data_IF_016126821035
#
_entry.id   IF_016126821035
#
_cell.length_a   1.000
_cell.length_b   1.000
_cell.length_c   1.000
_cell.angle_alpha   90.00
_cell.angle_beta   90.00
_cell.angle_gamma   90.00
#
_symmetry.space_group_name_H-M   'P 1'
#
loop_
_entity.id
_entity.type
_entity.pdbx_description
1 polymer ?
#
# COMPACT_ATOMS: atom_id res chain seq x y z
N UNK A 1 10.43 -16.27 7.28
CA UNK A 1 9.78 -16.98 6.81
C UNK A 1 9.33 -16.82 5.20
N UNK A 2 9.61 -16.90 4.48
CA UNK A 2 9.64 -15.98 2.71
C UNK A 2 8.36 -16.78 1.91
N UNK A 3 7.75 -17.61 2.66
CA UNK A 3 6.71 -19.00 1.69
C UNK A 3 5.65 -18.82 2.77
N UNK A 4 5.15 -17.72 2.67
CA UNK A 4 3.36 -17.59 3.25
C UNK A 4 2.44 -16.66 2.57
N UNK A 5 1.08 -16.98 2.57
CA UNK A 5 0.33 -16.42 2.12
C UNK A 5 0.18 -14.70 1.79
N UNK A 6 0.60 -13.94 2.80
CA UNK A 6 1.27 -12.44 2.60
C UNK A 6 2.05 -12.66 1.76
N UNK A 7 3.22 -13.22 1.74
CA UNK A 7 4.92 -13.18 1.43
C UNK A 7 4.37 -13.54 -0.62
N UNK A 8 3.46 -14.36 -0.36
CA UNK A 8 2.75 -14.81 -1.93
C UNK A 8 1.93 -13.58 -2.78
N UNK A 9 1.30 -12.79 -2.08
CA UNK A 9 0.56 -12.02 -2.21
C UNK A 9 1.65 -10.63 -2.77
N UNK A 10 2.72 -10.67 -1.58
CA UNK A 10 3.34 -9.13 -1.73
C UNK A 10 4.23 -9.38 -3.31
N UNK A 11 4.80 -10.64 -3.27
CA UNK A 11 5.39 -11.13 -4.60
C UNK A 11 4.76 -11.13 -6.02
N UNK A 12 3.33 -11.36 -5.43
CA UNK A 12 2.25 -11.00 -6.84
C UNK A 12 2.10 -9.53 -7.08
N UNK A 13 1.52 -8.61 -5.97
CA UNK A 13 1.61 -7.44 -5.98
C UNK A 13 3.31 -6.66 -6.73
N UNK A 14 4.17 -6.88 -6.30
CA UNK A 14 5.12 -6.16 -6.56
C UNK A 14 5.90 -6.29 -8.24
N UNK A 15 5.53 -7.46 -8.42
CA UNK A 15 5.99 -7.86 -9.63
C UNK A 15 5.19 -7.34 -10.50
N UNK A 16 3.64 -7.12 -10.16
CA UNK A 16 2.80 -6.36 -11.09
C UNK A 16 3.23 -5.23 -11.52
N UNK A 17 3.73 -4.28 -10.80
CA UNK A 17 4.40 -2.54 -10.70
C UNK A 17 5.32 -2.88 -11.75
N UNK A 18 6.56 -3.92 -11.75
CA UNK A 18 7.54 -3.77 -12.77
C UNK A 18 7.37 -3.98 -13.97
N UNK A 19 5.57 -4.89 -14.21
CA UNK A 19 5.13 -5.28 -15.47
C UNK A 19 4.70 -3.80 -16.26
N UNK A 20 4.58 -2.98 -15.33
CA UNK A 20 4.02 -1.53 -16.11
C UNK A 20 5.22 -0.63 -17.01
N UNK A 21 4.54 -0.49 -18.27
CA UNK A 21 5.67 0.37 -18.96
C UNK A 21 6.28 1.50 -18.08
N UNK A 22 5.41 1.98 -17.61
CA UNK A 22 5.89 2.97 -16.52
C UNK A 22 7.15 2.96 -15.76
N UNK A 23 6.88 1.94 -14.90
CA UNK A 23 8.01 1.51 -14.29
C UNK A 23 9.03 0.81 -14.80
N UNK A 24 8.81 -0.06 -15.97
CA UNK A 24 10.29 -0.29 -16.66
C UNK A 24 10.64 0.64 -17.48
N UNK A 25 10.87 1.77 -17.78
CA UNK A 25 11.13 2.94 -18.32
C UNK A 25 11.84 4.12 -17.21
N UNK A 26 10.95 4.28 -16.04
CA UNK A 26 11.39 4.94 -14.59
C UNK A 26 12.44 4.07 -13.51
N UNK A 27 12.78 2.76 -13.50
CA UNK A 27 13.35 1.76 -12.62
C UNK A 27 14.90 1.89 -12.76
N UNK A 28 15.41 1.91 -13.80
CA UNK A 28 16.83 2.43 -14.20
C UNK A 28 17.62 3.38 -13.35
N UNK A 29 17.26 4.68 -13.73
CA UNK A 29 17.07 5.77 -12.73
C UNK A 29 16.79 5.80 -11.40
N UNK A 30 15.87 5.25 -10.49
CA UNK A 30 15.11 5.08 -9.95
C UNK A 30 16.15 4.42 -8.82
N UNK A 31 16.92 3.10 -9.30
CA UNK A 31 17.72 2.45 -9.02
C UNK A 31 18.46 3.01 -8.47
N UNK A 32 19.62 3.56 -9.20
CA UNK A 32 20.92 4.48 -9.31
C UNK A 32 20.46 5.22 -8.21
N UNK A 33 19.29 6.06 -7.91
CA UNK A 33 19.16 7.11 -6.61
C UNK A 33 19.07 6.00 -5.45
N UNK A 34 18.27 5.05 -5.52
CA UNK A 34 18.24 3.93 -4.32
C UNK A 34 19.58 4.11 -3.87
N UNK A 35 20.49 3.27 -4.57
CA UNK A 35 21.54 2.60 -4.59
C UNK A 35 23.10 3.72 -4.08
N UNK A 36 22.61 4.78 -4.49
CA UNK A 36 23.05 6.06 -4.16
C UNK A 36 22.54 6.42 -2.32
N UNK A 37 21.47 6.02 -1.94
CA UNK A 37 21.02 6.40 -0.80
C UNK A 37 21.33 5.30 0.61
N UNK A 38 21.15 4.14 -0.23
CA UNK A 38 21.23 2.70 0.54
C UNK A 38 23.35 2.60 1.06
N UNK A 39 24.00 2.95 -0.14
CA UNK A 39 25.39 2.57 -0.45
C UNK A 39 25.58 1.39 -0.49
N UNK A 40 27.23 0.81 -0.53
CA UNK A 40 27.28 -0.54 -1.17
C UNK A 40 27.13 -1.80 -0.11
N UNK A 41 26.77 -1.53 2.04
CA UNK A 41 26.69 -2.34 2.88
C UNK A 41 25.36 -1.65 3.61
N UNK A 42 24.17 -1.52 2.94
CA UNK A 42 23.06 -1.43 3.64
C UNK A 42 22.60 -2.04 4.37
N UNK A 43 21.64 -1.53 6.20
CA UNK A 43 21.50 -1.91 7.06
C UNK A 43 19.46 -1.78 6.79
N UNK A 44 18.66 -2.54 7.68
CA UNK A 44 17.78 -2.04 7.79
C UNK A 44 17.11 -0.76 7.75
N UNK A 45 17.66 0.31 8.71
CA UNK A 45 17.56 1.40 8.39
C UNK A 45 17.57 2.06 7.93
N UNK A 46 18.70 1.73 6.81
CA UNK A 46 19.02 2.77 5.50
C UNK A 46 17.85 2.18 4.51
N UNK A 47 17.07 1.49 4.54
CA UNK A 47 15.96 0.77 3.79
C UNK A 47 14.74 1.77 4.37
N UNK A 48 14.56 1.48 5.73
CA UNK A 48 13.38 2.37 6.15
C UNK A 48 13.43 3.91 6.21
N UNK A 49 14.95 4.16 5.87
CA UNK A 49 15.09 5.98 5.85
C UNK A 49 14.83 6.42 4.58
N UNK A 50 15.14 5.14 3.17
CA UNK A 50 14.68 5.85 1.66
C UNK A 50 13.39 6.46 1.77
N UNK A 51 12.13 6.52 2.51
CA UNK A 51 11.10 7.33 2.81
C UNK A 51 11.44 8.23 3.25
N UNK A 52 12.11 8.85 3.35
CA UNK A 52 12.49 10.63 3.22
C UNK A 52 13.08 11.14 2.38
N UNK A 53 13.23 10.12 1.07
CA UNK A 53 13.75 10.76 0.01
C UNK A 53 13.45 10.07 -1.15
N UNK A 54 12.02 9.15 -1.20
CA UNK A 54 10.99 9.19 -1.82
C UNK A 54 10.63 10.18 -3.18
N UNK A 55 10.59 11.29 -2.39
CA UNK A 55 10.33 12.60 -3.39
C UNK A 55 11.50 12.65 -4.51
N UNK A 56 13.04 12.48 -3.89
CA UNK A 56 14.00 12.98 -4.73
C UNK A 56 14.16 11.75 -5.65
N UNK A 57 14.29 10.33 -5.39
CA UNK A 57 13.98 9.32 -6.10
C UNK A 57 12.74 9.50 -7.35
N UNK A 58 11.62 9.96 -7.04
CA UNK A 58 10.69 10.22 -8.02
C UNK A 58 10.83 11.51 -8.76
N UNK A 59 11.36 12.38 -8.44
CA UNK A 59 12.21 13.42 -9.64
C UNK A 59 13.15 13.38 -10.10
N UNK A 60 14.02 12.27 -10.00
CA UNK A 60 15.48 11.96 -11.04
C UNK A 60 14.76 12.09 -12.23
N UNK A 61 13.76 10.98 -12.12
CA UNK A 61 12.93 10.93 -13.80
C UNK A 61 11.97 12.25 -14.29
N UNK A 62 11.94 13.47 -13.21
CA UNK A 62 10.81 14.41 -14.12
C UNK A 62 11.90 15.25 -14.92
N UNK A 63 11.20 15.30 -16.05
CA UNK A 63 11.90 16.28 -17.35
C UNK A 63 11.34 17.63 -17.01
N UNK A 64 12.22 18.40 -16.78
CA UNK A 64 11.65 20.00 -16.83
C UNK A 64 11.10 20.45 -17.93
N UNK A 65 9.73 21.04 -17.39
CA UNK A 65 8.91 21.66 -18.51
C UNK A 65 7.65 20.99 -19.45
N UNK A 66 7.12 19.84 -19.00
CA UNK A 66 6.27 19.28 -20.27
C UNK A 66 5.13 19.16 -19.90
N UNK A 67 4.49 18.83 -20.55
CA UNK A 67 2.79 19.45 -20.61
C UNK A 67 2.32 18.08 -19.87
N UNK A 68 0.61 17.99 -20.07
CA UNK A 68 -0.35 17.80 -19.06
C UNK A 68 -0.30 15.65 -19.35
N UNK A 69 0.17 15.36 -20.63
CA UNK A 69 0.31 13.35 -20.77
C UNK A 69 1.47 13.02 -19.51
N UNK A 70 2.58 14.01 -19.52
CA UNK A 70 3.21 13.77 -18.43
C UNK A 70 3.06 13.28 -16.52
N UNK A 71 1.65 14.31 -16.59
CA UNK A 71 1.23 14.37 -15.03
C UNK A 71 0.73 13.00 -14.98
N UNK A 72 -0.49 12.00 -15.66
CA UNK A 72 -1.18 10.81 -15.67
C UNK A 72 0.10 10.13 -15.40
N UNK A 73 1.27 9.46 -16.08
CA UNK A 73 2.51 8.65 -15.94
C UNK A 73 2.96 9.09 -14.60
N UNK A 74 3.28 10.25 -13.99
CA UNK A 74 3.74 10.84 -13.21
C UNK A 74 2.88 10.32 -11.70
N UNK A 75 1.72 10.39 -12.12
CA UNK A 75 0.56 9.95 -11.03
C UNK A 75 0.89 7.80 -10.42
N UNK A 76 1.05 7.16 -11.77
CA UNK A 76 0.95 5.80 -11.65
C UNK A 76 2.60 5.53 -11.27
N UNK A 77 3.20 6.39 -11.86
CA UNK A 77 5.19 5.86 -11.41
C UNK A 77 5.31 6.14 -9.58
N UNK A 78 4.69 7.37 -9.08
CA UNK A 78 4.19 8.16 -7.75
C UNK A 78 3.33 6.45 -7.14
N UNK A 79 2.58 6.53 -7.22
CA UNK A 79 1.67 5.27 -6.62
C UNK A 79 2.82 3.81 -6.76
N UNK A 80 3.31 3.53 -7.61
CA UNK A 80 4.03 2.09 -8.17
C UNK A 80 5.57 2.75 -7.10
N UNK A 81 5.95 3.74 -7.03
CA UNK A 81 7.06 3.97 -6.27
C UNK A 81 6.12 3.49 -4.79
N UNK A 82 6.03 4.41 -4.26
CA UNK A 82 5.44 3.97 -2.60
C UNK A 82 4.68 2.81 -2.24
N UNK A 83 3.81 1.76 -3.33
CA UNK A 83 3.46 0.54 -3.08
C UNK A 83 5.06 -0.29 -3.19
N UNK A 84 6.01 -0.05 -3.15
CA UNK A 84 7.23 -1.04 -3.67
C UNK A 84 7.81 -0.67 -2.38
N UNK A 85 7.83 0.48 -1.83
CA UNK A 85 8.89 0.90 -0.58
C UNK A 85 7.72 0.60 0.56
N UNK A 86 6.38 0.07 0.59
CA UNK A 86 5.63 -0.28 1.50
C UNK A 86 5.56 -1.60 1.48
N UNK A 87 5.69 -2.63 0.85
CA UNK A 87 5.84 -3.67 0.55
C UNK A 87 7.67 -4.21 0.68
N UNK A 88 8.31 -3.34 0.43
CA UNK A 88 10.14 -3.44 0.81
C UNK A 88 9.57 -3.38 2.50
N UNK A 89 9.27 -2.38 3.09
CA UNK A 89 9.54 -2.84 4.36
C UNK A 89 9.33 -3.15 5.31
N UNK A 90 7.81 -4.11 4.41
CA UNK A 90 6.91 -4.87 5.80
C UNK A 90 7.39 -6.21 4.90
N UNK A 91 8.33 -6.39 4.48
CA UNK A 91 8.92 -8.06 4.11
C UNK A 91 8.65 -8.92 5.13
N UNK A 92 8.50 -10.28 5.05
CA UNK A 92 8.16 -10.81 6.17
C UNK A 92 7.11 -10.71 7.24
N UNK A 93 6.58 -9.78 7.15
CA UNK A 93 4.95 -9.48 8.12
C UNK A 93 4.32 -9.60 7.50
N UNK A 94 3.05 -9.37 7.75
CA UNK A 94 1.72 -9.98 7.93
C UNK A 94 0.72 -8.82 6.90
N UNK A 95 1.91 -7.50 6.48
CA UNK A 95 1.54 -6.41 5.76
C UNK A 95 1.67 -6.13 4.18
N UNK A 96 0.60 -6.19 3.50
CA UNK A 96 1.09 -6.03 1.82
C UNK A 96 0.00 -5.26 1.43
N UNK A 97 0.97 -4.56 0.46
CA UNK A 97 0.45 -3.30 -0.30
C UNK A 97 0.14 -3.61 -1.64
N UNK A 98 -1.11 -3.48 -2.31
CA UNK A 98 -1.33 -3.93 -3.55
C UNK A 98 -1.82 -2.39 -4.23
N UNK A 99 -1.33 -2.22 -5.36
CA UNK A 99 -1.86 -0.89 -6.36
C UNK A 99 -2.67 -1.37 -7.09
N UNK A 100 -2.93 -2.73 -7.63
CA UNK A 100 -3.93 -2.99 -8.94
C UNK A 100 -5.43 -4.02 -8.02
N UNK A 101 -6.71 -3.17 -7.81
CA UNK A 101 -7.52 -3.29 -7.08
C UNK A 101 -8.26 -5.41 -7.38
N UNK A 102 -8.14 -5.68 -8.96
CA UNK A 102 -8.06 -7.04 -8.75
C UNK A 102 -7.09 -7.88 -8.28
N UNK A 103 -6.20 -7.60 -7.94
CA UNK A 103 -5.55 -8.47 -7.15
C UNK A 103 -5.91 -8.27 -5.35
N UNK A 104 -6.69 -7.31 -4.96
CA UNK A 104 -7.85 -7.41 -3.77
C UNK A 104 -8.34 -8.43 -3.50
N UNK A 105 -8.33 -9.20 -2.54
CA UNK A 105 -9.44 -10.27 -2.42
C UNK A 105 -11.25 -9.40 -2.15
N UNK A 106 -12.12 -10.27 -2.74
CA UNK A 106 -13.42 -9.93 -3.35
C UNK A 106 -14.09 -9.52 -1.73
N UNK A 107 -13.46 -10.31 -0.51
CA UNK A 107 -14.18 -9.46 0.39
C UNK A 107 -13.76 -7.66 0.50
N UNK A 108 -12.57 -7.35 0.51
CA UNK A 108 -11.99 -6.53 0.92
C UNK A 108 -12.44 -5.03 -0.13
N UNK A 109 -13.02 -5.85 -1.39
CA UNK A 109 -13.07 -4.92 -3.01
C UNK A 109 -14.78 -4.64 -2.40
N UNK A 110 -15.41 -5.51 -1.86
CA UNK A 110 -16.77 -5.68 -1.81
C UNK A 110 -16.82 -4.38 -0.19
N UNK A 111 -16.10 -4.70 0.87
CA UNK A 111 -16.01 -3.32 1.76
C UNK A 111 -15.95 -2.15 1.67
N UNK A 112 -14.94 -1.95 0.85
CA UNK A 112 -14.67 -0.93 0.48
C UNK A 112 -15.22 0.11 -0.75
N UNK A 113 -16.14 -0.51 -1.97
CA UNK A 113 -16.85 -0.01 -2.67
C UNK A 113 -18.50 0.80 -2.27
N UNK A 114 -18.39 1.92 -2.79
CA UNK A 114 -18.95 3.17 -2.45
C UNK A 114 -20.53 2.82 -3.95
N UNK A 115 -21.62 3.06 -3.16
CA UNK A 115 -22.75 2.60 -3.64
C UNK A 115 -23.36 4.20 -3.75
N UNK A 116 -24.26 4.86 -4.83
CA UNK A 116 -24.54 5.54 -4.94
C UNK A 116 -25.90 5.24 -5.44
N UNK A 117 -26.88 5.02 -4.81
CA UNK A 117 -27.89 4.30 -4.91
C UNK A 117 -27.71 2.88 -5.55
N UNK A 118 -28.38 2.57 -6.91
CA UNK A 118 -27.83 1.69 -7.85
C UNK A 118 -27.05 1.73 -8.50
N UNK A 119 -25.62 2.31 -8.42
CA UNK A 119 -24.47 2.48 -8.87
C UNK A 119 -23.11 2.51 -8.26
N UNK A 120 -22.68 1.09 -8.07
CA UNK A 120 -21.52 0.78 -7.86
C UNK A 120 -20.19 1.84 -7.81
N UNK A 121 -19.90 2.15 -7.22
CA UNK A 121 -18.08 3.13 -7.77
C UNK A 121 -17.33 2.58 -6.73
N UNK A 122 -16.41 1.83 -7.86
CA UNK A 122 -14.88 1.78 -6.74
C UNK A 122 -14.31 2.68 -6.54
N UNK A 123 -13.59 2.24 -5.38
CA UNK A 123 -13.37 3.90 -4.39
C UNK A 123 -12.15 3.81 -5.54
N UNK A 124 -11.79 5.72 -5.66
CA UNK A 124 -10.39 5.62 -6.34
C UNK A 124 -9.06 5.45 -4.86
N UNK A 125 -9.13 4.55 -4.75
CA UNK A 125 -8.28 4.44 -3.83
C UNK A 125 -6.62 3.93 -4.84
N UNK A 126 -5.54 4.42 -4.78
CA UNK A 126 -4.47 4.15 -5.27
C UNK A 126 -4.05 3.05 -5.10
N UNK A 127 -3.63 2.46 -3.83
CA UNK A 127 -3.36 1.48 -2.91
C UNK A 127 -4.07 0.68 -1.80
N UNK A 128 -4.26 -0.42 -2.00
CA UNK A 128 -4.97 -1.00 -0.67
C UNK A 128 -4.17 -1.67 0.06
N UNK A 129 -3.84 -1.54 1.25
CA UNK A 129 -2.69 -2.18 2.50
C UNK A 129 -4.02 -3.03 3.13
N UNK A 130 -3.06 -4.53 3.27
CA UNK A 130 -3.57 -5.29 3.99
C UNK A 130 -3.11 -6.12 5.01
N UNK A 131 -3.57 -5.88 6.20
CA UNK A 131 -3.11 -6.71 7.32
C UNK A 131 -4.12 -7.49 8.07
N UNK A 132 -3.34 -8.67 7.42
CA UNK A 132 -3.73 -10.25 7.98
C UNK A 132 -4.18 -10.22 9.25
N UNK A 133 -4.81 -11.16 10.03
CA UNK A 133 -4.60 -11.34 11.38
C UNK A 133 -3.36 -12.31 11.52
N UNK A 134 -3.08 -12.21 13.13
CA UNK A 134 -2.49 -13.13 13.67
C UNK A 134 -2.77 -14.58 14.10
N UNK A 135 -3.23 -15.01 12.59
CA UNK A 135 -3.63 -16.42 12.96
C UNK A 135 -2.94 -17.40 12.28
N UNK A 136 -2.69 -18.79 12.52
CA UNK A 136 -1.39 -19.79 11.82
C UNK A 136 -1.21 -19.45 10.70
N UNK A 137 -2.59 -19.87 9.68
CA UNK A 137 -2.57 -19.42 8.22
C UNK A 137 -1.57 -18.63 7.46
N UNK A 138 -1.42 -17.35 8.37
CA UNK A 138 -0.91 -16.46 7.49
C UNK A 138 0.71 -16.01 8.16
N UNK A 139 0.86 -17.47 9.17
CA UNK A 139 2.38 -17.39 9.44
C UNK A 139 2.92 -18.12 9.77
N UNK A 140 2.41 -19.28 8.64
CA UNK A 140 3.14 -20.74 8.55
C UNK A 140 3.74 -20.49 6.56
N UNK A 141 4.52 -21.81 6.61
CA UNK A 141 4.69 -21.91 5.03
C UNK A 141 3.25 -22.70 4.59
N UNK A 142 3.51 -22.09 3.02
CA UNK A 142 2.10 -22.65 2.52
C UNK A 142 1.84 -23.65 2.05
N UNK A 143 3.48 -24.61 2.32
CA UNK A 143 3.33 -25.93 1.96
C UNK A 143 2.50 -26.64 2.81
N UNK A 144 2.60 -26.09 4.42
CA UNK A 144 1.51 -26.90 5.37
C UNK A 144 0.48 -26.37 5.50
N UNK A 145 -0.07 -25.54 5.01
CA UNK A 145 -1.29 -25.38 5.18
C UNK A 145 -2.49 -26.01 4.38
N UNK A 146 -3.49 -26.50 5.19
CA UNK A 146 -4.76 -27.29 4.95
C UNK A 146 -6.21 -26.70 4.55
N UNK A 147 -6.23 -25.75 3.99
CA UNK A 147 -7.51 -25.13 3.78
C UNK A 147 -8.56 -25.87 3.32
N UNK A 148 -9.87 -26.10 3.84
CA UNK A 148 -10.80 -26.96 4.41
C UNK A 148 -12.32 -25.74 3.93
N UNK A 149 -12.87 -25.99 2.96
CA UNK A 149 -14.30 -25.28 2.45
C UNK A 149 -15.68 -25.46 4.05
N UNK A 150 -16.63 -25.34 3.72
CA UNK A 150 -17.65 -25.19 4.60
C UNK A 150 -18.45 -27.12 4.22
N UNK A 151 -17.81 -27.58 3.12
CA UNK A 151 -18.65 -28.70 2.69
C UNK A 151 -17.41 -29.76 2.94
N UNK A 152 -16.08 -29.67 2.98
CA UNK A 152 -14.97 -30.17 3.61
C UNK A 152 -14.12 -30.77 2.51
N UNK A 153 -14.18 -30.31 1.73
CA UNK A 153 -12.79 -30.00 0.24
C UNK A 153 -11.84 -28.96 0.65
N UNK A 154 -10.89 -29.63 0.07
CA UNK A 154 -9.60 -29.02 -0.03
C UNK A 154 -9.46 -27.76 -0.94
N UNK A 155 -8.99 -26.86 -0.23
CA UNK A 155 -8.47 -25.15 -1.24
C UNK A 155 -7.14 -25.16 -1.33
N UNK A 156 -6.57 -25.59 -2.50
CA UNK A 156 -5.04 -25.65 -2.88
C UNK A 156 -4.96 -23.90 -2.92
N UNK A 157 -4.05 -23.84 -1.94
CA UNK A 157 -3.32 -22.40 -1.52
C UNK A 157 -2.75 -22.04 -2.48
N UNK A 158 -1.91 -22.64 -3.61
CA UNK A 158 -1.22 -22.17 -4.34
C UNK A 158 -1.85 -22.92 -6.08
N UNK A 159 -1.84 -22.28 -7.10
CA UNK A 159 -1.93 -22.78 -8.20
C UNK A 159 -0.88 -22.58 -9.29
N UNK A 160 -0.43 -23.32 -9.66
CA UNK A 160 1.41 -22.98 -10.82
C UNK A 160 2.24 -21.93 -10.15
N UNK A 161 2.01 -22.32 -9.08
CA UNK A 161 3.20 -21.67 -7.86
C UNK A 161 2.97 -20.03 -7.92
N UNK A 162 1.45 -19.75 -7.77
CA UNK A 162 1.14 -18.77 -7.16
C UNK A 162 -0.34 -18.55 -6.39
N UNK A 163 -0.34 -17.66 -5.47
CA UNK A 163 -1.61 -17.88 -4.42
C UNK A 163 -2.88 -18.03 -4.92
N UNK A 164 -3.39 -19.07 -4.95
CA UNK A 164 -4.96 -19.46 -5.54
C UNK A 164 -6.10 -18.03 -5.26
N UNK A 165 -6.35 -17.46 -5.96
CA UNK A 165 -7.42 -16.38 -5.94
C UNK A 165 -8.98 -17.14 -4.85
N UNK A 166 -9.07 -17.89 -5.16
CA UNK A 166 -10.08 -18.97 -4.31
C UNK A 166 -9.72 -19.23 -2.67
N UNK A 167 -8.69 -19.29 -2.23
CA UNK A 167 -7.76 -19.55 -1.13
C UNK A 167 -8.34 -18.37 -0.22
N UNK A 168 -7.07 -17.44 -1.50
CA UNK A 168 -6.90 -16.16 -0.66
C UNK A 168 -8.76 -15.45 0.07
N UNK A 169 -9.44 -15.37 -0.93
CA UNK A 169 -11.18 -15.00 -1.05
C UNK A 169 -11.73 -15.31 0.22
N UNK A 170 -11.59 -16.85 0.15
CA UNK A 170 -12.05 -17.66 1.53
C UNK A 170 -11.32 -17.52 2.53
N UNK A 171 -10.07 -17.41 2.91
CA UNK A 171 -9.63 -17.00 4.20
C UNK A 171 -9.77 -15.87 4.47
N UNK A 172 -9.75 -14.36 3.93
CA UNK A 172 -10.03 -13.13 4.19
C UNK A 172 -11.91 -13.31 4.42
N UNK A 173 -12.81 -13.63 3.91
CA UNK A 173 -13.85 -14.20 4.21
C UNK A 173 -14.35 -14.41 5.40
N UNK A 174 -13.43 -15.53 5.54
CA UNK A 174 -13.52 -15.99 7.25
C UNK A 174 -12.94 -14.95 7.72
N UNK A 175 -12.13 -14.95 7.91
CA UNK A 175 -11.03 -13.76 8.77
C UNK A 175 -11.82 -12.40 8.93
N UNK A 176 -12.85 -11.85 8.02
CA UNK A 176 -12.63 -10.78 7.69
C UNK A 176 -12.68 -9.79 9.06
N UNK A 177 -13.49 -9.82 9.78
CA UNK A 177 -13.76 -9.28 11.20
C UNK A 177 -12.56 -8.78 11.72
N UNK A 178 -11.65 -9.91 11.43
CA UNK A 178 -10.26 -9.39 12.33
C UNK A 178 -9.17 -8.86 11.34
N UNK A 179 -9.38 -8.84 9.95
CA UNK A 179 -8.17 -7.50 9.30
C UNK A 179 -8.06 -6.40 9.41
N UNK A 180 -7.29 -6.00 9.09
CA UNK A 180 -7.04 -4.51 9.31
C UNK A 180 -6.85 -3.80 7.55
N UNK A 181 -7.59 -2.85 7.48
CA UNK A 181 -7.19 -2.35 5.73
C UNK A 181 -7.15 -0.86 5.96
N UNK A 182 -5.63 -0.71 5.27
CA UNK A 182 -5.67 0.69 5.16
C UNK A 182 -5.68 1.09 3.45
N UNK A 183 -6.42 1.93 3.43
CA UNK A 183 -6.36 2.71 1.90
C UNK A 183 -5.31 3.74 1.64
N UNK A 184 -4.36 4.03 0.57
CA UNK A 184 -3.58 4.97 0.50
C UNK A 184 -3.93 6.07 -1.32
N UNK A 185 -4.39 7.05 -0.56
CA UNK A 185 -4.50 8.27 -1.76
C UNK A 185 -3.04 8.90 -1.70
N UNK A 186 -2.41 8.41 -3.64
CA UNK A 186 -1.00 8.88 -3.69
C UNK A 186 -1.25 10.25 -4.79
N UNK A 187 -0.99 10.84 -4.32
CA UNK A 187 -1.42 12.69 -5.54
C UNK A 187 0.22 13.06 -5.75
N UNK A 188 0.67 13.47 -6.49
CA UNK A 188 2.04 14.21 -7.37
C UNK A 188 1.37 15.65 -6.83
N UNK A 189 0.72 16.22 -6.59
CA UNK A 189 0.03 18.14 -6.17
C UNK A 189 -0.52 17.89 -5.25
N UNK A 190 -0.52 18.67 -4.38
CA UNK A 190 -0.80 18.97 -3.07
C UNK A 190 -2.17 20.41 -3.39
N UNK A 191 -2.14 21.11 -4.05
CA UNK A 191 -2.90 21.88 -4.32
C UNK A 191 -4.65 21.95 -4.09
N UNK A 192 -5.02 20.96 -5.21
CA UNK A 192 -5.94 20.98 -6.05
C UNK A 192 -6.18 19.44 -5.53
N UNK A 193 -5.89 18.63 -5.25
CA UNK A 193 -6.37 17.34 -4.74
C UNK A 193 -6.22 17.29 -3.48
N UNK A 194 -5.96 17.60 -2.34
CA UNK A 194 -5.84 17.00 -1.29
C UNK A 194 -7.69 17.08 -0.69
N UNK A 195 -8.06 17.17 -1.41
CA UNK A 195 -9.65 17.52 -1.14
C UNK A 195 -10.54 16.14 -1.76
N UNK A 196 -9.80 15.87 -2.50
CA UNK A 196 -10.56 14.20 -2.54
C UNK A 196 -10.14 13.17 -1.40
N UNK A 197 -9.14 13.32 -1.13
CA UNK A 197 -8.60 12.76 0.21
C UNK A 197 -9.74 12.57 1.72
N UNK A 198 -9.67 13.94 1.43
CA UNK A 198 -10.27 14.69 2.94
C UNK A 198 -11.75 13.94 2.51
N UNK A 199 -12.71 14.15 1.43
CA UNK A 199 -13.85 13.89 1.16
C UNK A 199 -14.23 12.24 1.04
N UNK A 200 -12.71 11.14 0.68
CA UNK A 200 -13.37 9.75 0.49
C UNK A 200 -13.07 9.98 2.50
N UNK A 201 -12.11 10.17 2.71
CA UNK A 201 -12.18 9.69 4.41
C UNK A 201 -13.22 10.28 5.47
N UNK A 202 -13.78 11.70 5.12
CA UNK A 202 -15.06 11.65 5.19
C UNK A 202 -16.13 10.69 5.23
N UNK A 203 -16.45 9.92 3.89
CA UNK A 203 -17.07 9.34 3.62
C UNK A 203 -17.38 7.79 4.33
N UNK A 204 -16.10 7.36 4.46
CA UNK A 204 -15.29 6.36 5.00
C UNK A 204 -16.00 6.54 6.43
N UNK A 205 -15.67 7.26 7.54
CA UNK A 205 -15.70 7.28 8.24
C UNK A 205 -17.20 7.90 8.85
N UNK A 206 -18.02 8.29 7.89
CA UNK A 206 -19.71 8.34 8.35
C UNK A 206 -19.75 7.18 8.13
N UNK A 207 -19.81 5.90 7.17
CA UNK A 207 -20.46 4.79 7.11
C UNK A 207 -21.31 5.36 6.06
N UNK A 208 -21.08 6.08 4.88
CA UNK A 208 -21.95 6.61 4.51
C UNK A 208 -23.14 7.53 4.44
N UNK A 209 -23.81 8.11 3.59
CA UNK A 209 -25.08 9.54 3.90
C UNK A 209 -26.18 8.47 3.29
N UNK A 210 -27.29 7.83 4.80
CA UNK A 210 -28.09 7.30 4.27
C UNK A 210 -29.45 8.29 3.99
N UNK A 211 -29.61 9.28 3.93
CA UNK A 211 -30.67 10.45 3.28
C UNK A 211 -30.00 10.79 2.05
N UNK A 212 -29.12 10.31 1.87
CA UNK A 212 -28.31 10.91 0.40
C UNK A 212 -28.48 9.45 -0.76
N UNK A 213 -28.62 8.07 -0.33
CA UNK A 213 -28.67 6.79 -0.73
C UNK A 213 -26.97 6.82 -1.17
N UNK A 214 -26.04 7.19 -0.41
CA UNK A 214 -24.66 7.25 -0.07
C UNK A 214 -24.34 5.75 0.99
N UNK A 215 -23.61 4.67 0.21
CA UNK A 215 -23.37 3.32 1.13
C UNK A 215 -22.10 3.23 0.87
N UNK A 216 -21.79 2.41 2.35
CA UNK A 216 -20.62 1.36 1.76
C UNK A 216 -20.21 0.09 1.67
N UNK A 217 -19.83 -0.44 1.23
CA UNK A 217 -20.24 -1.72 1.19
C UNK A 217 -20.58 -2.66 0.61
N UNK A 218 -20.89 -3.90 0.10
CA UNK A 218 -21.97 -4.92 -0.43
C UNK A 218 -21.94 -6.52 -0.11
N UNK A 219 -22.50 -7.07 -0.85
CA UNK A 219 -22.31 -8.08 -0.55
C UNK A 219 -22.46 -9.11 1.42
N UNK A 220 -22.76 -8.21 1.81
CA UNK A 220 -22.18 -8.07 3.76
C UNK A 220 -21.00 -7.96 3.61
N UNK A 221 -20.14 -7.16 3.38
CA UNK A 221 -19.59 -6.84 3.53
C UNK A 221 -19.04 -5.31 3.87
N UNK A 222 -18.60 -4.43 4.85
CA UNK A 222 -18.70 -3.15 4.75
C UNK A 222 -16.90 -2.99 5.85
N UNK A 223 -16.43 -1.90 5.41
CA UNK A 223 -15.05 -1.36 6.19
C UNK A 223 -15.55 -1.15 7.50
N UNK A 224 -16.61 -0.73 7.92
CA UNK A 224 -16.95 -0.92 9.96
C UNK A 224 -16.79 -2.30 10.36
N UNK A 225 -16.85 -3.06 10.03
CA UNK A 225 -16.39 -4.36 10.60
C UNK A 225 -15.71 -5.20 10.72
N UNK A 226 -14.16 -4.53 9.76
CA UNK A 226 -12.96 -4.57 10.17
C UNK A 226 -12.65 -4.33 11.81
N UNK A 227 -11.04 -5.01 11.87
CA UNK A 227 -10.70 -4.78 13.14
C UNK A 227 -10.42 -3.27 13.51
N UNK A 228 -9.55 -3.15 11.82
CA UNK A 228 -9.41 -1.43 11.72
C UNK A 228 -9.34 -1.06 9.96
N UNK A 229 -9.67 0.25 10.18
CA UNK A 229 -9.69 1.09 8.81
C UNK A 229 -9.14 1.68 8.87
N UNK A 230 -8.09 2.61 7.71
CA UNK A 230 -7.16 3.65 7.73
C UNK A 230 -7.44 3.74 6.36
N UNK A 231 -7.63 5.34 6.70
CA UNK A 231 -7.22 6.23 5.10
C UNK A 231 -6.30 7.25 5.54
N UNK A 232 -5.25 6.47 4.54
CA UNK A 232 -4.48 7.54 4.35
C UNK A 232 -3.78 8.58 3.13
N UNK A 233 -3.14 9.82 3.18
CA UNK A 233 -2.58 10.48 2.05
C UNK A 233 -1.66 10.47 1.57
N UNK A 234 -0.66 10.37 0.48
CA UNK A 234 1.14 10.35 0.83
C UNK A 234 1.48 11.23 -0.83
N UNK A 235 1.59 11.96 -0.83
CA UNK A 235 2.10 12.93 -1.81
C UNK A 235 3.75 13.60 -2.02
N UNK A 236 4.12 13.67 -3.10
CA UNK A 236 5.00 14.22 -3.73
C UNK A 236 4.53 15.82 -4.14
N UNK A 237 5.23 16.68 -3.69
CA UNK A 237 4.54 18.02 -4.21
C UNK A 237 5.52 18.39 -5.21
N UNK A 238 5.14 17.99 -6.48
CA UNK A 238 5.83 18.54 -7.44
C UNK A 238 6.38 19.92 -8.06
N UNK A 239 4.58 20.52 -7.52
CA UNK A 239 4.80 22.45 -7.87
C UNK A 239 5.97 22.89 -7.54
N UNK A 240 6.50 23.49 -8.81
CA UNK A 240 7.72 24.97 -8.42
C UNK A 240 7.64 25.86 -7.31
N UNK A 241 6.57 26.25 -6.50
CA UNK A 241 5.97 27.28 -5.65
C UNK A 241 5.23 26.49 -4.82
N UNK A 242 5.95 25.52 -4.21
CA UNK A 242 5.09 24.46 -3.34
C UNK A 242 5.70 25.22 -1.78
N UNK A 243 5.43 26.30 -1.17
CA UNK A 243 5.71 26.14 -0.45
C UNK A 243 4.25 26.20 0.96
N UNK A 244 4.36 25.06 1.16
CA UNK A 244 3.65 24.73 2.34
C UNK A 244 3.94 24.57 3.57
N UNK A 245 2.97 25.35 4.15
CA UNK A 245 2.58 25.46 5.74
C UNK A 245 1.33 25.19 6.88
N UNK A 246 1.74 25.02 7.85
CA UNK A 246 0.75 24.37 8.71
C UNK A 246 -0.48 25.01 9.08
N UNK A 247 -0.74 26.44 8.02
CA UNK A 247 -1.78 26.98 7.73
C UNK A 247 -2.61 26.95 6.55
N UNK A 248 -2.04 26.37 5.33
CA UNK A 248 -2.09 26.20 3.79
C UNK A 248 -3.23 25.16 3.98
N UNK A 249 -4.33 25.55 3.29
CA UNK A 249 -5.28 25.03 3.18
C UNK A 249 -5.50 23.55 2.67
N UNK A 250 -4.21 23.34 1.85
CA UNK A 250 -4.21 22.12 1.63
C UNK A 250 -3.68 21.22 2.52
N UNK A 251 -2.39 21.62 3.11
CA UNK A 251 -2.76 20.77 4.74
C UNK A 251 -3.53 20.51 5.88
N UNK A 252 -4.14 21.54 5.80
CA UNK A 252 -5.51 22.06 6.56
C UNK A 252 -6.30 20.31 6.45
N UNK A 253 -6.68 20.42 5.14
CA UNK A 253 -7.68 19.25 4.67
C UNK A 253 -7.37 18.16 4.65
N UNK A 254 -6.14 17.73 4.59
CA UNK A 254 -5.40 16.28 5.11
C UNK A 254 -5.07 16.04 6.51
N UNK A 255 -4.98 17.11 7.38
CA UNK A 255 -4.44 17.17 8.93
C UNK A 255 -5.16 15.60 9.40
N UNK A 256 -6.22 15.97 9.41
CA UNK A 256 -7.18 14.55 10.03
C UNK A 256 -7.49 13.81 9.27
N UNK A 257 -6.88 13.12 8.49
CA UNK A 257 -6.95 11.55 7.67
C UNK A 257 -6.73 10.58 8.86
N UNK A 258 -8.08 9.82 8.56
CA UNK A 258 -7.73 8.44 9.50
C UNK A 258 -6.44 7.88 10.01
N UNK A 259 -5.78 7.51 8.68
CA UNK A 259 -4.37 7.09 8.56
C UNK A 259 -3.07 8.21 8.28
N UNK A 260 -3.85 9.60 7.95
CA UNK A 260 -2.61 10.18 8.67
C UNK A 260 -1.98 10.92 7.16
N UNK A 261 -1.61 12.21 7.34
CA UNK A 261 -0.89 12.91 5.89
C UNK A 261 0.63 12.47 5.82
N UNK A 262 1.33 11.93 5.01
CA UNK A 262 2.82 11.90 4.59
C UNK A 262 2.89 12.17 3.02
N UNK A 263 4.69 12.55 2.98
CA UNK A 263 5.21 12.46 1.73
C UNK A 263 6.32 11.90 1.71
N UNK A 264 6.81 11.90 0.49
CA UNK A 264 8.44 10.99 0.07
C UNK A 264 9.38 11.96 0.83
N UNK A 265 9.29 13.19 1.62
CA UNK A 265 10.21 13.93 2.20
C UNK A 265 10.55 13.58 3.76
N UNK A 266 11.08 14.40 4.76
CA UNK A 266 11.97 14.43 5.89
C UNK A 266 10.63 15.07 6.55
N UNK A 267 9.91 14.52 7.93
CA UNK A 267 8.87 15.34 8.39
C UNK A 267 8.93 16.76 8.84
N UNK A 268 7.91 17.72 8.24
CA UNK A 268 8.07 19.13 8.60
C UNK A 268 6.71 18.96 9.51
N UNK A 269 7.20 19.50 10.40
CA UNK A 269 6.30 20.02 11.84
C UNK A 269 4.86 20.62 11.55
N UNK A 270 3.63 20.13 11.51
CA UNK A 270 2.50 20.81 11.20
C UNK A 270 2.31 20.72 9.51
N UNK A 271 3.20 20.08 8.72
CA UNK A 271 2.74 20.12 7.50
C UNK A 271 2.34 18.87 6.73
N UNK A 272 3.70 17.64 7.15
CA UNK A 272 3.12 16.54 7.30
C UNK A 272 4.22 15.60 7.58
N UNK A 273 4.37 14.19 7.79
CA UNK A 273 5.00 12.97 8.01
C UNK A 273 6.03 12.50 6.74
N UNK A 274 6.53 11.97 7.44
CA UNK A 274 7.53 10.90 6.08
C UNK A 274 6.83 10.00 6.10
N UNK A 275 6.64 9.52 5.22
CA UNK A 275 6.31 7.93 4.21
C UNK A 275 6.82 6.58 5.70
N UNK A 276 7.94 6.86 5.98
CA UNK A 276 8.52 6.04 6.79
C UNK A 276 7.50 6.14 7.80
N UNK A 277 7.33 7.16 8.92
CA UNK A 277 6.70 6.89 9.99
C UNK A 277 4.87 6.11 10.23
N UNK A 278 4.23 6.10 8.29
CA UNK A 278 3.21 5.04 8.30
C UNK A 278 3.29 3.88 8.79
N UNK A 279 4.72 3.22 9.06
CA UNK A 279 4.46 1.82 9.86
C UNK A 279 3.90 1.65 11.27
N UNK A 280 4.65 2.79 12.51
CA UNK A 280 4.58 2.77 13.26
C UNK A 280 3.27 2.93 13.59
N UNK A 281 2.72 4.22 12.47
CA UNK A 281 1.36 4.89 13.04
C UNK A 281 0.31 3.86 12.66
N UNK A 282 0.34 2.99 11.42
CA UNK A 282 -0.77 2.60 10.83
C UNK A 282 -0.45 0.66 11.26
N UNK A 283 0.44 -0.05 10.83
CA UNK A 283 0.92 -0.70 10.08
C UNK A 283 1.46 -1.95 11.60
N UNK A 284 2.01 -1.18 12.93
CA UNK A 284 2.70 -1.80 13.87
C UNK A 284 1.91 -3.21 13.98
N UNK A 285 1.03 -3.36 13.98
CA UNK A 285 0.26 -4.57 14.19
C UNK A 285 0.71 -6.08 13.35
N UNK A 286 0.98 -5.87 12.26
CA UNK A 286 0.89 -6.24 11.13
C UNK A 286 2.48 -7.01 11.17
N UNK A 287 3.46 -6.50 12.36
CA UNK A 287 4.79 -6.97 12.27
C UNK A 287 4.78 -8.58 13.59
N UNK A 288 5.80 -9.26 12.95
CA UNK A 288 5.59 -10.42 13.43
C UNK A 288 6.49 -10.31 14.77
N UNK A 289 7.45 -9.28 14.97
CA UNK A 289 8.66 -8.75 16.37
C UNK A 289 8.17 -7.75 15.69
N UNK A 290 9.11 -6.50 15.10
CA UNK A 290 9.09 -5.30 14.69
C UNK A 290 9.05 -5.09 13.56
N UNK A 291 8.96 -4.10 12.95
CA UNK A 291 9.49 -3.64 11.30
C UNK A 291 11.38 -3.91 11.26
N UNK A 292 11.92 -3.39 12.06
CA UNK A 292 13.63 -3.59 11.83
C UNK A 292 13.85 -4.75 12.21
N UNK A 293 13.04 -5.33 13.32
CA UNK A 293 14.22 -7.05 13.16
C UNK A 293 13.04 -7.53 11.92
N UNK A 294 12.02 -7.95 11.40
CA UNK A 294 11.48 -8.62 10.19
C UNK A 294 12.12 -8.18 8.92
N UNK A 295 12.52 -7.05 8.87
CA UNK A 295 13.08 -6.17 7.55
C UNK A 295 15.10 -7.07 7.97
N UNK A 296 15.49 -6.70 8.89
CA UNK A 296 16.86 -7.31 9.08
C UNK A 296 16.98 -8.98 9.11
N UNK A 297 15.89 -9.69 9.33
CA UNK A 297 16.02 -10.58 8.90
C UNK A 297 15.68 -10.84 7.44
N UNK A 298 15.17 -10.56 6.77
CA UNK A 298 14.64 -10.32 5.01
C UNK A 298 16.42 -9.90 4.36
N UNK A 299 16.99 -9.24 4.55
CA UNK A 299 18.11 -8.80 4.81
C UNK A 299 18.74 -9.93 3.76
N UNK A 300 19.52 -11.09 4.12
CA UNK A 300 20.00 -11.65 2.98
C UNK A 300 19.31 -12.47 2.26
N UNK A 301 18.33 -12.26 2.18
CA UNK A 301 17.26 -12.85 0.62
C UNK A 301 16.97 -11.57 0.01
N UNK A 302 17.54 -10.61 0.02
CA UNK A 302 17.37 -9.08 -1.15
C UNK A 302 18.66 -9.60 -1.79
N UNK A 303 18.88 -10.79 -2.91
CA UNK A 303 20.26 -11.03 -3.55
C UNK A 303 19.84 -11.45 -4.75
N UNK A 304 20.44 -11.46 -6.19
CA UNK A 304 20.65 -12.00 -7.13
C UNK A 304 20.19 -13.72 -7.08
N UNK A 305 18.67 -14.40 -7.77
CA UNK A 305 18.49 -15.65 -7.23
C UNK A 305 17.94 -15.91 -5.86
N UNK A 306 17.64 -15.15 -5.20
CA UNK A 306 17.12 -15.24 -3.83
C UNK A 306 15.66 -14.95 -3.66
N UNK A 307 14.69 -15.50 -2.98
CA UNK A 307 13.30 -14.95 -2.47
C UNK A 307 12.75 -14.08 -2.64
N UNK A 308 13.54 -12.53 -2.99
CA UNK A 308 12.97 -11.23 -2.43
C UNK A 308 13.76 -11.04 -3.72
N UNK A 309 14.34 -11.54 -4.87
CA UNK A 309 14.74 -10.94 -5.86
C UNK A 309 13.72 -9.98 -6.90
N UNK A 310 12.29 -10.48 -6.75
CA UNK A 310 11.05 -10.04 -7.18
C UNK A 310 11.17 -7.89 -6.89
N UNK A 311 11.81 -8.14 -5.49
CA UNK A 311 12.04 -6.46 -5.63
C UNK A 311 13.18 -5.21 -6.35
N UNK A 312 13.61 -5.90 -7.16
CA UNK A 312 14.83 -5.78 -7.55
C UNK A 312 15.67 -4.93 -7.16
N UNK A 313 16.16 -4.77 -6.00
CA UNK A 313 16.71 -4.19 -5.44
C UNK A 313 18.33 -4.21 -5.65
N UNK A 314 18.78 -5.23 -5.85
CA UNK A 314 19.89 -6.00 -6.36
C UNK A 314 20.31 -6.77 -7.62
#
# INVERSE_FOLDING_TARGET
MLNTIPELLRKKSVQAIFQTPTMQNVWPTWLNEIHHHLGANFAENDIINLGDNLGNIFRSTAIAGRDQGALSSGGTAWESLVCWYINLCCVGSRIVAIKTMSMVPKPIQDATTINYANFACNTESDITVIIFPNANDYNQDVNNLNIIDDHGNTIPTTVTGRINPHALNFLTERDFLNLEIGVIQCKTNWNDNAQIPMLWDMIYSAGGFSGRNITIGRNNFNIQHVRNFTYSFVTVPSNARANYNQNSVAVKRVTNLSGGNFWGQHTNVGVARSVKEIFNNNYSSGSRTNLRNDLRQALPDFKKNGDLEYFKLL
#
